data_IF_346664863358
#
_entry.id   IF_346664863358
#
_cell.length_a   1.000
_cell.length_b   1.000
_cell.length_c   1.000
_cell.angle_alpha   90.00
_cell.angle_beta   90.00
_cell.angle_gamma   90.00
#
_symmetry.space_group_name_H-M   'P 1'
#
loop_
_entity.id
_entity.type
_entity.pdbx_description
1 polymer ?
#
# COMPACT_ATOMS: atom_id res chain seq x y z
N UNK A 1 16.11 5.99 16.40
CA UNK A 1 15.82 5.76 14.90
C UNK A 1 13.79 6.02 15.47
N UNK A 2 13.16 6.75 15.46
CA UNK A 2 11.73 6.58 15.42
C UNK A 2 10.58 5.75 14.80
N UNK A 3 9.85 5.56 15.03
CA UNK A 3 8.72 4.29 13.89
C UNK A 3 8.96 4.71 12.86
N UNK A 4 8.63 6.22 12.54
CA UNK A 4 8.09 6.48 11.20
C UNK A 4 10.17 6.29 10.38
N UNK A 5 10.94 6.74 10.82
CA UNK A 5 11.87 6.45 10.03
C UNK A 5 12.66 5.34 10.37
N UNK A 6 12.26 4.48 11.45
CA UNK A 6 12.57 2.95 11.28
C UNK A 6 11.61 2.10 9.68
N UNK A 7 10.27 2.54 10.05
CA UNK A 7 9.31 2.13 9.15
C UNK A 7 9.94 2.31 7.46
N UNK A 8 10.41 3.71 7.37
CA UNK A 8 11.06 4.23 6.11
C UNK A 8 12.20 3.52 5.90
N UNK A 9 13.27 3.48 6.89
CA UNK A 9 14.42 2.63 6.35
C UNK A 9 14.29 1.37 5.98
N UNK A 10 13.34 -0.06 6.84
CA UNK A 10 13.09 -1.26 6.07
C UNK A 10 12.46 -1.07 4.74
N UNK A 11 11.32 -0.08 4.52
CA UNK A 11 10.56 0.08 3.40
C UNK A 11 11.39 0.31 2.30
N UNK A 12 12.23 1.16 1.97
CA UNK A 12 13.37 1.21 1.71
C UNK A 12 14.43 0.29 1.14
N UNK A 13 14.61 -0.34 2.19
CA UNK A 13 15.30 -1.02 2.02
C UNK A 13 15.04 -2.70 1.27
N UNK A 14 13.99 -2.54 0.91
CA UNK A 14 13.62 -3.11 -0.23
C UNK A 14 12.92 -2.83 -1.34
N UNK A 15 13.17 -1.17 -1.91
CA UNK A 15 13.66 -0.91 -2.99
C UNK A 15 11.75 0.02 -3.32
N UNK A 16 11.53 -0.10 -1.94
CA UNK A 16 10.10 1.06 -1.93
C UNK A 16 10.81 2.76 -1.68
N UNK A 17 9.92 3.84 -2.12
CA UNK A 17 9.83 5.03 -2.11
C UNK A 17 9.13 5.45 -1.57
N UNK A 18 9.35 6.32 0.38
CA UNK A 18 8.48 6.67 0.85
C UNK A 18 8.80 8.96 0.78
N UNK A 19 7.34 8.86 1.27
CA UNK A 19 7.13 10.75 1.47
C UNK A 19 6.91 10.71 2.51
N UNK A 20 7.16 11.89 3.18
CA UNK A 20 6.65 12.13 4.20
C UNK A 20 5.91 13.41 4.23
N UNK A 21 4.03 13.63 3.76
CA UNK A 21 3.42 14.89 3.99
C UNK A 21 2.29 15.39 4.89
N UNK A 22 1.82 16.29 4.77
CA UNK A 22 0.42 16.37 5.85
C UNK A 22 -0.52 16.22 4.87
N UNK A 23 -2.02 15.92 5.45
CA UNK A 23 -2.93 15.36 4.84
C UNK A 23 -3.18 16.85 3.75
N UNK A 24 -3.21 17.64 4.42
CA UNK A 24 -3.41 19.01 3.15
C UNK A 24 -2.94 18.85 1.86
N UNK A 25 -1.69 18.20 1.84
CA UNK A 25 -0.86 17.96 0.46
C UNK A 25 -1.22 16.70 -0.44
N UNK A 26 -1.95 15.62 0.08
CA UNK A 26 -2.12 14.74 -0.50
C UNK A 26 -2.73 14.30 -2.12
N UNK A 27 -3.78 16.17 -2.14
CA UNK A 27 -4.42 15.84 -3.78
C UNK A 27 -3.59 16.70 -4.48
N UNK A 28 -2.58 17.32 -3.58
CA UNK A 28 -1.63 18.01 -4.65
C UNK A 28 -0.49 16.95 -5.13
N UNK A 29 -0.26 16.30 -3.87
CA UNK A 29 1.28 15.20 -4.66
C UNK A 29 -0.05 14.16 -5.93
N UNK A 30 -0.63 13.71 -5.61
CA UNK A 30 -1.23 13.17 -5.87
C UNK A 30 -1.64 13.50 -8.15
N UNK A 31 -2.20 15.00 -7.49
CA UNK A 31 -2.29 15.67 -8.96
C UNK A 31 -1.00 15.97 -9.91
N UNK A 32 0.34 15.57 -8.97
CA UNK A 32 1.66 16.05 -9.91
C UNK A 32 1.65 15.14 -11.16
N UNK A 33 1.19 13.94 -10.99
CA UNK A 33 1.15 12.72 -12.26
C UNK A 33 -0.02 12.66 -12.65
N UNK A 34 -0.05 12.69 -14.03
CA UNK A 34 -1.26 12.54 -14.87
C UNK A 34 -1.25 10.92 -15.21
N UNK A 35 -1.59 10.36 -14.96
CA UNK A 35 -1.97 8.92 -14.79
C UNK A 35 -3.49 8.66 -15.34
N UNK A 36 -3.37 7.78 -16.92
CA UNK A 36 -4.91 7.72 -17.35
C UNK A 36 -5.64 6.83 -16.80
N UNK A 37 -4.96 5.65 -15.95
CA UNK A 37 -5.61 4.80 -15.20
C UNK A 37 -5.58 4.62 -14.06
N UNK A 38 -6.14 4.93 -12.90
CA UNK A 38 -5.89 5.57 -11.82
C UNK A 38 -7.22 4.71 -10.88
N UNK A 39 -6.85 3.78 -10.14
CA UNK A 39 -7.45 3.27 -8.95
C UNK A 39 -7.52 3.80 -7.84
N UNK A 40 -8.68 4.33 -6.60
CA UNK A 40 -8.61 5.55 -5.21
C UNK A 40 -9.65 4.24 -4.13
N UNK A 41 -9.04 4.12 -3.40
CA UNK A 41 -9.88 3.60 -2.03
C UNK A 41 -8.61 4.22 -1.31
N UNK A 42 -9.00 5.41 -0.70
CA UNK A 42 -8.94 5.91 0.51
C UNK A 42 -9.58 7.20 1.02
N UNK A 43 -10.91 6.22 1.80
CA UNK A 43 -12.02 7.01 2.23
C UNK A 43 -11.48 8.11 3.62
N UNK A 44 -10.40 7.38 4.75
CA UNK A 44 -10.17 8.52 5.35
C UNK A 44 -9.52 9.53 5.25
N UNK A 45 -9.01 9.79 4.31
CA UNK A 45 -8.72 10.62 3.45
C UNK A 45 -9.58 11.86 2.41
N UNK A 46 -10.78 11.34 2.29
CA UNK A 46 -11.99 11.73 1.87
C UNK A 46 -11.39 12.38 0.05
N UNK A 47 -10.55 11.29 -0.29
CA UNK A 47 -10.10 11.07 -1.47
C UNK A 47 -11.46 10.66 -2.65
N UNK A 48 -12.24 11.58 -3.97
CA UNK A 48 -12.56 10.70 -4.76
C UNK A 48 -12.66 9.30 -5.00
N UNK A 49 -13.72 8.45 -5.07
CA UNK A 49 -13.01 7.38 -5.90
C UNK A 49 -13.29 6.98 -7.01
N UNK A 50 -11.89 6.70 -7.44
CA UNK A 50 -12.18 6.55 -9.16
C UNK A 50 -11.83 5.19 -8.93
N UNK A 51 -13.03 4.51 -9.73
CA UNK A 51 -12.66 2.58 -10.22
C UNK A 51 -13.09 2.70 -11.61
N UNK A 52 -11.75 2.60 -11.97
CA UNK A 52 -11.59 2.29 -13.57
C UNK A 52 -12.14 1.13 -13.66
N UNK A 53 -12.52 0.82 -15.30
CA UNK A 53 -12.64 -0.71 -15.12
C UNK A 53 -11.58 -1.36 -15.40
N UNK A 54 -11.68 -2.62 -14.38
CA UNK A 54 -10.16 -3.97 -14.53
C UNK A 54 -10.58 -4.73 -15.61
N UNK A 55 -9.92 -4.73 -16.68
CA UNK A 55 -9.47 -5.54 -17.83
C UNK A 55 -8.29 -6.19 -17.95
N UNK A 56 -8.09 -6.81 -18.81
CA UNK A 56 -6.63 -7.43 -18.76
C UNK A 56 -5.46 -6.93 -18.98
N UNK A 57 -5.45 -5.52 -19.06
CA UNK A 57 -4.60 -4.52 -19.36
C UNK A 57 -4.13 -3.57 -18.02
N UNK A 58 -4.62 -4.48 -17.38
CA UNK A 58 -4.30 -3.87 -15.84
C UNK A 58 -4.90 -2.32 -15.50
N UNK A 59 -4.50 -1.68 -14.60
CA UNK A 59 -3.95 -0.09 -14.41
C UNK A 59 -3.15 0.34 -14.22
N UNK A 60 -2.96 1.85 -14.34
CA UNK A 60 -1.51 2.42 -14.10
C UNK A 60 -0.85 2.20 -12.67
N UNK A 61 -2.11 3.07 -11.63
CA UNK A 61 -1.63 3.12 -10.36
C UNK A 61 -2.58 3.04 -9.73
N UNK A 62 -2.55 2.09 -8.23
CA UNK A 62 -3.60 1.74 -7.58
C UNK A 62 -3.39 3.21 -6.24
N UNK A 63 -3.99 4.23 -5.90
CA UNK A 63 -4.19 4.46 -4.52
C UNK A 63 -4.50 3.77 -3.30
N UNK A 64 -4.20 3.13 -2.60
CA UNK A 64 -5.02 3.10 -1.00
C UNK A 64 -4.28 3.39 -0.18
N UNK A 65 -5.24 2.80 0.93
CA UNK A 65 -4.95 3.77 2.49
C UNK A 65 -4.61 2.47 3.20
N UNK A 66 -3.47 2.18 4.01
CA UNK A 66 -3.32 0.89 5.14
C UNK A 66 -4.24 1.32 6.12
N UNK A 67 -4.10 -0.06 6.84
CA UNK A 67 -4.86 0.19 7.93
C UNK A 67 -3.59 0.29 9.05
N UNK A 68 -2.86 -0.41 8.94
CA UNK A 68 -1.53 -0.37 9.67
C UNK A 68 -0.37 0.06 9.32
N UNK A 69 0.92 0.05 9.75
CA UNK A 69 2.14 -0.08 9.01
C UNK A 69 3.22 -0.52 10.31
N UNK A 70 3.84 -1.35 9.66
CA UNK A 70 5.25 -2.17 11.21
C UNK A 70 6.04 -2.02 10.56
N UNK A 71 6.83 -0.80 11.35
CA UNK A 71 8.01 -0.51 11.71
C UNK A 71 9.30 -1.17 11.50
N UNK A 72 9.00 -2.79 11.99
CA UNK A 72 10.13 -3.49 12.14
C UNK A 72 10.79 -4.26 10.52
N UNK A 73 9.39 -4.44 9.88
CA UNK A 73 9.90 -4.48 8.30
C UNK A 73 9.35 -3.68 7.09
N UNK A 74 8.79 -2.85 7.64
CA UNK A 74 8.50 -1.72 6.09
C UNK A 74 7.27 -1.98 5.77
N UNK A 75 6.40 -2.81 6.47
CA UNK A 75 5.25 -3.41 5.79
C UNK A 75 4.15 -2.83 6.17
N UNK A 76 3.36 -2.73 5.14
CA UNK A 76 2.26 -2.01 5.42
C UNK A 76 0.43 -3.21 4.97
N UNK A 77 -0.24 -2.71 6.18
CA UNK A 77 -1.41 -3.73 6.63
C UNK A 77 -2.51 -3.53 5.87
N UNK A 78 -3.24 -4.29 4.94
CA UNK A 78 -4.21 -3.58 4.24
C UNK A 78 -5.53 -4.68 4.67
N UNK A 79 -6.67 -4.18 5.29
CA UNK A 79 -8.20 -5.05 5.13
C UNK A 79 -8.97 -4.88 3.65
N UNK A 80 -8.41 -6.07 2.94
CA UNK A 80 -9.03 -6.47 1.74
C UNK A 80 -9.92 -7.36 1.32
N UNK A 81 -10.50 -7.17 2.20
CA UNK A 81 -12.00 -7.54 2.05
C UNK A 81 -12.92 -7.39 0.64
N UNK A 82 -12.98 -6.41 0.26
CA UNK A 82 -12.93 -5.56 -1.33
C UNK A 82 -12.35 -6.23 -2.33
N UNK A 83 -13.44 -7.42 -3.29
CA UNK A 83 -12.35 -7.92 -4.08
C UNK A 83 -11.93 -6.86 -5.09
N UNK A 84 -12.45 -4.99 -5.07
CA UNK A 84 -11.99 -4.57 -6.21
C UNK A 84 -10.86 -3.71 -5.77
N UNK A 85 -10.41 -3.75 -4.63
CA UNK A 85 -9.32 -3.23 -4.01
C UNK A 85 -8.59 -4.46 -3.97
N UNK A 86 -8.78 -5.83 -3.93
CA UNK A 86 -7.20 -6.67 -3.63
C UNK A 86 -7.21 -7.00 -5.40
N UNK A 87 -8.07 -6.42 -6.42
CA UNK A 87 -7.72 -6.94 -8.17
C UNK A 87 -6.74 -5.69 -8.21
N UNK A 88 -7.13 -4.31 -7.65
CA UNK A 88 -6.28 -3.13 -7.78
C UNK A 88 -4.84 -3.07 -7.62
N UNK A 89 -4.55 -3.59 -5.85
CA UNK A 89 -3.51 -4.09 -5.65
C UNK A 89 -2.30 -4.58 -6.68
N UNK A 90 -3.01 -6.25 -6.97
CA UNK A 90 -2.25 -7.09 -7.85
C UNK A 90 -2.25 -6.65 -9.48
N UNK A 91 -2.91 -5.89 -9.99
CA UNK A 91 -2.96 -5.75 -11.18
C UNK A 91 -2.26 -4.04 -11.46
N UNK A 92 -2.00 -3.04 -10.41
CA UNK A 92 -1.54 -1.77 -10.85
C UNK A 92 0.03 -2.13 -11.13
N UNK A 93 0.45 -1.59 -11.84
CA UNK A 93 1.82 -1.03 -12.41
C UNK A 93 2.22 -0.41 -11.68
N UNK A 94 1.97 0.33 -10.35
CA UNK A 94 2.48 1.27 -9.32
C UNK A 94 1.49 1.38 -8.29
N UNK A 95 1.98 0.83 -6.77
CA UNK A 95 1.06 0.44 -6.09
C UNK A 95 1.65 2.23 -4.93
N UNK A 96 0.83 3.03 -4.77
CA UNK A 96 0.94 4.21 -3.94
C UNK A 96 0.25 4.03 -2.78
N UNK A 97 0.60 3.94 -1.02
CA UNK A 97 -0.36 3.57 0.08
C UNK A 97 0.06 4.45 0.90
N UNK A 98 -0.98 5.32 1.21
CA UNK A 98 -1.17 6.13 2.13
C UNK A 98 -1.09 5.94 3.67
N UNK A 99 -0.43 6.08 4.60
CA UNK A 99 -0.27 5.32 5.88
C UNK A 99 -0.07 6.87 6.96
N UNK A 100 -1.01 6.42 7.52
CA UNK A 100 -1.43 7.71 8.60
C UNK A 100 -0.09 7.48 9.96
N UNK A 101 0.66 8.24 10.52
CA UNK A 101 1.90 8.23 11.36
C UNK A 101 1.22 7.65 12.52
N UNK A 102 -0.03 7.66 12.97
CA UNK A 102 -0.52 7.19 14.28
C UNK A 102 -0.38 5.84 14.13
N UNK A 103 -0.80 5.17 13.02
CA UNK A 103 -0.77 3.84 12.63
C UNK A 103 -0.03 2.82 12.35
N UNK A 104 1.26 3.51 12.33
CA UNK A 104 3.04 2.67 12.67
C UNK A 104 3.12 2.34 13.67
N UNK A 105 3.16 1.05 13.65
CA UNK A 105 3.15 0.08 14.82
C UNK A 105 4.78 -0.43 15.07
N UNK A 106 5.57 -0.64 15.99
CA UNK A 106 6.37 -1.15 16.19
C UNK A 106 6.45 -2.86 15.68
N UNK A 107 5.82 -3.27 15.98
CA UNK A 107 6.00 -5.17 15.92
C UNK A 107 4.64 -5.50 15.11
N UNK A 108 4.37 -6.50 14.46
CA UNK A 108 2.86 -7.55 14.20
C UNK A 108 2.35 -7.55 15.26
N UNK A 109 2.90 -7.60 16.65
CA UNK A 109 2.26 -8.23 17.80
C UNK A 109 1.26 -7.09 17.83
N UNK A 110 2.02 -5.73 17.74
CA UNK A 110 0.72 -4.82 18.16
C UNK A 110 -0.39 -4.72 17.01
N UNK A 111 -0.68 -5.35 16.37
CA UNK A 111 -1.90 -5.00 15.38
C UNK A 111 -2.43 -6.57 15.89
N UNK A 112 -2.45 -7.47 16.64
CA UNK A 112 -3.05 -8.48 16.74
C UNK A 112 -4.79 -8.63 17.05
N UNK A 113 -4.84 -7.77 17.64
CA UNK A 113 -6.53 -7.34 17.72
C UNK A 113 -7.37 -6.67 16.54
N UNK A 114 -6.62 -6.32 15.84
CA UNK A 114 -7.53 -5.92 14.75
C UNK A 114 -7.10 -7.15 14.06
N UNK A 115 -6.06 -7.93 13.78
CA UNK A 115 -5.85 -9.10 12.47
C UNK A 115 -7.34 -10.42 13.67
N UNK A 116 -7.28 -10.11 14.63
CA UNK A 116 -8.48 -11.00 14.83
C UNK A 116 -9.68 -11.01 14.59
N UNK A 117 -10.12 -9.23 14.76
CA UNK A 117 -11.86 -8.80 14.18
C UNK A 117 -11.42 -8.94 12.66
N UNK A 118 -10.70 -8.98 11.78
CA UNK A 118 -10.61 -9.54 10.79
C UNK A 118 -11.09 -10.65 10.17
N UNK A 119 -9.94 -11.69 11.09
CA UNK A 119 -10.42 -12.69 11.08
C UNK A 119 -11.59 -13.78 11.44
N UNK A 120 -12.57 -12.93 11.52
CA UNK A 120 -14.02 -12.97 12.84
C UNK A 120 -14.95 -13.13 11.23
N UNK A 121 -14.62 -12.21 10.90
CA UNK A 121 -15.46 -11.58 9.41
C UNK A 121 -15.75 -12.82 8.47
N UNK A 122 -16.87 -12.91 7.62
CA UNK A 122 -16.97 -14.28 6.92
C UNK A 122 -16.55 -13.02 5.45
N UNK A 123 -15.33 -13.61 4.66
CA UNK A 123 -14.99 -13.09 3.90
C UNK A 123 -13.62 -12.59 4.24
N UNK A 124 -13.26 -12.33 5.93
CA UNK A 124 -11.64 -12.01 6.03
C UNK A 124 -10.82 -12.09 4.84
N UNK A 125 -10.12 -10.96 4.52
CA UNK A 125 -9.06 -10.39 3.73
C UNK A 125 -8.03 -9.90 4.29
N UNK A 126 -6.72 -10.66 4.80
CA UNK A 126 -5.90 -9.45 4.89
C UNK A 126 -4.74 -9.37 4.23
N UNK A 127 -3.98 -8.85 3.62
CA UNK A 127 -2.45 -8.28 3.04
C UNK A 127 -1.83 -7.54 3.72
N UNK A 128 -0.51 -8.55 3.47
CA UNK A 128 0.89 -7.70 3.76
C UNK A 128 1.93 -7.26 2.64
N UNK A 129 2.20 -6.11 2.74
CA UNK A 129 2.67 -5.63 1.07
C UNK A 129 4.05 -4.93 1.80
N UNK A 130 4.96 -5.69 1.61
CA UNK A 130 6.34 -5.15 2.01
C UNK A 130 6.55 -3.95 0.69
N UNK A 131 6.65 -4.62 -0.93
CA UNK A 131 7.25 -4.02 -1.50
C UNK A 131 6.59 -4.15 -3.08
N UNK A 132 7.28 -3.61 -3.81
CA UNK A 132 7.07 -4.26 -5.81
C UNK A 132 7.49 -6.07 -5.19
N UNK A 133 6.15 -6.78 -6.03
CA UNK A 133 6.36 -7.99 -6.77
C UNK A 133 7.86 -8.13 -7.30
N UNK A 134 8.26 -9.18 -6.71
CA UNK A 134 9.74 -9.93 -7.41
C UNK A 134 9.40 -11.48 -7.20
N UNK A 135 10.01 -11.90 -8.51
CA UNK A 135 10.18 -13.29 -8.49
C UNK A 135 11.28 -13.99 -9.08
N UNK A 136 12.04 -14.75 -8.46
CA UNK A 136 12.96 -15.40 -9.19
C UNK A 136 12.93 -17.03 -9.35
N UNK A 137 11.80 -17.54 -9.61
CA UNK A 137 11.45 -19.08 -9.20
C UNK A 137 11.89 -19.76 -10.60
N UNK A 138 12.51 -18.89 -11.83
CA UNK A 138 12.12 -19.02 -13.26
C UNK A 138 14.00 -19.05 -13.33
N UNK A 139 15.09 -20.13 -14.10
CA UNK A 139 16.13 -19.81 -14.50
C UNK A 139 16.84 -18.80 -13.43
N UNK A 140 16.43 -18.49 -12.19
CA UNK A 140 16.82 -17.73 -10.92
C UNK A 140 17.54 -16.15 -11.37
N UNK A 141 16.46 -15.72 -12.24
CA UNK A 141 16.26 -14.55 -12.82
C UNK A 141 15.53 -13.69 -12.29
N UNK A 142 16.07 -13.00 -11.26
CA UNK A 142 15.17 -11.89 -10.24
C UNK A 142 14.31 -11.00 -11.59
N UNK A 143 13.11 -11.39 -11.68
CA UNK A 143 11.69 -10.22 -12.03
C UNK A 143 10.83 -9.78 -11.31
N UNK A 144 10.41 -8.14 -11.74
CA UNK A 144 10.05 -7.07 -10.86
C UNK A 144 8.79 -7.08 -11.93
N UNK A 145 7.83 -7.27 -10.78
CA UNK A 145 5.97 -7.48 -11.43
C UNK A 145 5.38 -8.01 -12.31
N UNK A 146 6.08 -9.59 -12.07
CA UNK A 146 4.83 -10.51 -12.85
C UNK A 146 3.81 -10.47 -12.68
N UNK A 147 3.92 -10.65 -10.90
CA UNK A 147 1.90 -11.18 -10.48
C UNK A 147 2.08 -9.90 -8.97
N UNK A 148 2.03 -8.56 -9.43
CA UNK A 148 2.04 -7.40 -8.82
C UNK A 148 2.18 -6.15 -9.36
N UNK A 149 2.44 -5.41 -8.83
CA UNK A 149 3.33 -4.11 -8.52
C UNK A 149 4.78 -3.99 -9.44
N UNK A 150 4.95 -3.23 -10.30
CA UNK A 150 6.58 -2.66 -10.52
C UNK A 150 7.42 -1.57 -9.86
N UNK A 151 6.17 -0.97 -9.01
CA UNK A 151 6.86 0.07 -8.10
C UNK A 151 5.82 0.21 -7.00
N UNK A 152 6.51 -0.02 -5.68
CA UNK A 152 5.68 0.80 -4.57
C UNK A 152 5.93 1.99 -3.99
N UNK A 153 5.21 3.19 -3.59
CA UNK A 153 5.51 4.11 -2.83
C UNK A 153 4.76 3.86 -1.62
N UNK A 154 5.25 4.35 -0.29
CA UNK A 154 4.68 4.89 0.88
C UNK A 154 4.58 6.44 1.02
N UNK A 155 3.71 7.14 1.15
CA UNK A 155 3.21 8.42 1.34
C UNK A 155 2.57 8.41 3.14
N UNK A 156 3.33 8.50 3.72
CA UNK A 156 3.35 8.96 5.70
C UNK A 156 2.57 10.21 6.02
N UNK A 157 1.28 10.20 6.58
CA UNK A 157 0.74 11.03 6.89
C UNK A 157 0.97 11.32 7.98
N UNK A 158 1.94 12.91 8.48
CA UNK A 158 2.39 13.12 9.40
C UNK A 158 1.27 13.79 10.35
N UNK A 159 0.83 14.04 10.17
CA UNK A 159 -0.40 15.13 10.98
C UNK A 159 -2.17 14.28 11.09
N UNK A 160 -1.75 12.68 11.24
CA UNK A 160 -2.80 11.68 11.19
C UNK A 160 -2.47 10.90 12.57
#
# INVERSE_FOLDING_TARGET
MDLIERFIYYSESVGNVNTVISAAKIQQVLAKKAVPKRYVKADRFGLELQQPDMDEKGIDEAVVEADYGIAETGTVVLNSADEKLRLATCLAEKLTVLVEASRIKEKLEDVVDFLEECSEKAHGYLAFISGASRTADIERVLTIGVHGPREMEGIIIEDR
#
